data_IF_357026733258
#
_entry.id   IF_357026733258
#
_cell.length_a   1.000
_cell.length_b   1.000
_cell.length_c   1.000
_cell.angle_alpha   90.00
_cell.angle_beta   90.00
_cell.angle_gamma   90.00
#
_symmetry.space_group_name_H-M   'P 1'
#
loop_
_entity.id
_entity.type
_entity.pdbx_description
1 polymer ?
#
# COMPACT_ATOMS: atom_id res chain seq x y z
N UNK A 1 8.12 17.73 -0.60
CA UNK A 1 6.74 17.32 -0.72
C UNK A 1 6.15 17.41 0.47
N UNK A 2 4.38 17.76 0.87
CA UNK A 2 4.14 18.35 2.14
C UNK A 2 3.86 17.13 3.07
N UNK A 3 4.08 16.74 4.00
CA UNK A 3 3.65 15.45 5.25
C UNK A 3 2.04 14.95 4.89
N UNK A 4 1.57 16.07 4.98
CA UNK A 4 0.32 16.04 4.15
C UNK A 4 -0.26 14.85 3.19
N UNK A 5 0.27 15.64 2.22
CA UNK A 5 -0.34 15.09 1.00
C UNK A 5 0.71 13.08 0.47
N UNK A 6 1.57 13.19 1.58
CA UNK A 6 2.02 11.81 1.19
C UNK A 6 1.34 11.01 2.34
N UNK A 7 0.89 11.66 3.39
CA UNK A 7 0.21 10.51 4.35
C UNK A 7 -1.25 10.59 3.64
N UNK A 8 -2.26 11.10 2.66
CA UNK A 8 -3.04 11.42 2.10
C UNK A 8 -2.77 10.08 0.88
N UNK A 9 -1.81 10.31 -0.12
CA UNK A 9 -1.34 9.04 -1.07
C UNK A 9 -1.33 7.84 -0.65
N UNK A 10 -0.33 7.59 0.56
CA UNK A 10 -0.25 6.45 1.17
C UNK A 10 -1.85 5.89 1.48
N UNK A 11 -2.53 6.90 2.51
CA UNK A 11 -3.93 6.18 2.13
C UNK A 11 -4.98 5.73 0.98
N UNK A 12 -4.71 6.68 0.34
CA UNK A 12 -5.79 6.13 -0.82
C UNK A 12 -5.00 4.86 -1.59
N UNK A 13 -3.58 4.81 -1.46
CA UNK A 13 -3.04 3.53 -2.12
C UNK A 13 -3.39 2.46 -1.19
N UNK A 14 -3.85 2.61 -0.44
CA UNK A 14 -3.56 1.10 0.26
C UNK A 14 -5.27 0.69 0.34
N UNK A 15 -6.30 2.14 0.24
CA UNK A 15 -7.21 1.28 -0.09
C UNK A 15 -7.86 0.98 -1.48
N UNK A 16 -6.71 1.58 -2.37
CA UNK A 16 -7.06 1.48 -3.41
C UNK A 16 -6.26 -0.42 -3.88
N UNK A 17 -5.31 -0.86 -2.58
CA UNK A 17 -5.16 -2.32 -2.79
C UNK A 17 -6.41 -3.20 -2.32
N UNK A 18 -7.08 -2.31 -1.16
CA UNK A 18 -7.99 -3.32 -0.31
C UNK A 18 -9.37 -3.07 -1.48
N UNK A 19 -9.15 -3.04 -2.57
CA UNK A 19 -10.44 -2.51 -3.27
C UNK A 19 -11.30 -3.90 -3.89
N UNK A 20 -12.17 -4.12 -3.48
CA UNK A 20 -13.03 -5.57 -4.30
C UNK A 20 -13.91 -5.30 -5.02
N UNK A 21 -14.39 -6.30 -5.70
CA UNK A 21 -14.97 -6.59 -6.85
C UNK A 21 -16.57 -5.65 -6.12
N UNK A 22 -16.87 -4.83 -6.81
CA UNK A 22 -17.87 -3.93 -7.07
C UNK A 22 -17.97 -2.28 -5.82
N UNK A 23 -16.71 -2.03 -5.60
CA UNK A 23 -16.51 -1.03 -4.98
C UNK A 23 -16.00 0.43 -5.83
N UNK A 24 -16.98 1.42 -6.20
CA UNK A 24 -16.77 2.76 -6.81
C UNK A 24 -15.96 3.38 -6.74
N UNK A 25 -15.54 4.06 -7.52
CA UNK A 25 -14.54 5.58 -6.93
C UNK A 25 -14.81 5.68 -6.06
N UNK A 26 -15.86 6.83 -5.69
CA UNK A 26 -16.20 7.14 -4.83
C UNK A 26 -16.02 6.18 -3.48
N UNK A 27 -16.23 4.96 -3.25
CA UNK A 27 -16.05 4.44 -1.99
C UNK A 27 -14.54 4.51 -2.04
N UNK A 28 -14.09 4.13 -2.97
CA UNK A 28 -11.94 4.16 -2.51
C UNK A 28 -11.60 6.11 -1.75
N UNK A 29 -12.04 6.63 -2.30
CA UNK A 29 -12.20 7.95 -1.99
C UNK A 29 -12.84 8.07 -0.53
N UNK A 30 -13.70 7.71 -0.27
CA UNK A 30 -14.52 8.00 0.95
C UNK A 30 -14.13 6.88 2.21
N UNK A 31 -12.96 5.74 1.45
CA UNK A 31 -12.92 5.06 2.41
C UNK A 31 -11.18 5.60 3.02
N UNK A 32 -10.63 5.93 1.78
CA UNK A 32 -9.55 6.83 1.76
C UNK A 32 -9.32 7.96 2.87
N UNK A 33 -10.50 8.82 2.59
CA UNK A 33 -11.08 9.90 3.88
C UNK A 33 -10.56 9.33 5.30
N UNK A 34 -11.21 8.35 5.31
CA UNK A 34 -11.60 7.83 6.73
C UNK A 34 -10.36 7.00 7.40
N UNK A 35 -9.33 6.44 6.28
CA UNK A 35 -8.29 5.78 6.37
C UNK A 35 -7.05 7.31 6.88
N UNK A 36 -7.08 8.28 6.29
CA UNK A 36 -6.34 9.62 6.36
C UNK A 36 -6.74 9.81 7.78
N UNK A 37 -8.18 10.39 8.12
CA UNK A 37 -8.89 10.67 9.38
C UNK A 37 -7.68 10.07 10.93
N UNK A 38 -8.09 8.71 10.37
CA UNK A 38 -7.83 8.01 11.86
C UNK A 38 -6.64 8.12 11.99
N UNK A 39 -5.44 8.04 11.18
CA UNK A 39 -3.87 8.45 11.03
C UNK A 39 -2.95 7.28 10.79
N UNK A 40 -3.82 5.90 10.58
CA UNK A 40 -3.55 4.68 10.75
C UNK A 40 -3.10 4.59 9.39
N UNK A 41 -2.30 4.62 8.30
CA UNK A 41 -1.77 4.23 7.03
C UNK A 41 -1.09 2.69 7.31
N UNK A 42 -2.20 1.68 6.41
CA UNK A 42 -1.62 0.60 6.09
C UNK A 42 -0.46 0.06 5.99
N UNK A 43 -0.09 0.99 4.86
CA UNK A 43 1.77 0.48 4.73
C UNK A 43 2.31 0.39 6.32
N UNK A 44 2.34 1.70 6.68
CA UNK A 44 3.28 1.85 7.72
C UNK A 44 3.01 0.59 8.64
N UNK A 45 1.60 -0.35 9.02
CA UNK A 45 1.23 -1.10 9.95
C UNK A 45 1.70 -2.29 8.88
N UNK A 46 2.01 -2.83 7.80
CA UNK A 46 2.54 -3.58 7.07
C UNK A 46 3.94 -4.11 7.33
N UNK A 47 4.38 -3.08 7.17
CA UNK A 47 5.97 -2.54 7.29
C UNK A 47 5.98 -3.27 9.09
N UNK A 48 5.55 -2.39 10.10
CA UNK A 48 5.56 -2.94 11.52
C UNK A 48 5.06 -4.48 11.64
N UNK A 49 4.57 -4.83 11.50
CA UNK A 49 4.25 -6.13 11.56
C UNK A 49 4.81 -6.84 10.55
N UNK A 50 5.64 -6.77 9.02
CA UNK A 50 6.79 -7.10 8.67
C UNK A 50 8.17 -7.42 9.70
N UNK A 51 8.60 -6.15 9.87
CA UNK A 51 9.42 -6.00 11.26
C UNK A 51 9.74 -6.88 12.48
N UNK A 52 8.07 -6.92 12.89
CA UNK A 52 8.10 -7.96 13.94
C UNK A 52 7.77 -9.03 13.82
N UNK A 53 7.30 -9.23 12.64
CA UNK A 53 7.96 -11.48 12.34
C UNK A 53 9.22 -11.52 11.89
N UNK A 54 9.76 -10.36 11.21
CA UNK A 54 11.08 -10.91 11.05
C UNK A 54 11.55 -11.03 12.31
N UNK A 55 11.46 -10.28 13.46
CA UNK A 55 12.35 -10.20 14.73
C UNK A 55 11.54 -11.38 15.80
N UNK A 56 10.70 -12.47 15.26
CA UNK A 56 10.47 -13.67 15.43
C UNK A 56 11.28 -14.50 15.56
N UNK A 57 12.11 -14.97 16.40
CA UNK A 57 12.89 -16.44 16.58
C UNK A 57 12.42 -16.96 15.60
N UNK A 58 12.85 -17.28 14.72
CA UNK A 58 12.46 -18.93 13.39
C UNK A 58 13.08 -20.06 14.37
N UNK A 59 12.18 -20.38 15.25
CA UNK A 59 12.65 -21.64 16.13
C UNK A 59 13.72 -21.55 17.34
N UNK A 60 12.71 -21.38 18.28
CA UNK A 60 13.35 -21.59 19.73
C UNK A 60 13.47 -23.26 19.70
N UNK A 61 14.91 -23.43 19.50
CA UNK A 61 15.35 -25.08 20.11
C UNK A 61 14.47 -24.96 21.82
N UNK A 62 13.29 -25.70 21.55
CA UNK A 62 12.87 -26.11 23.26
C UNK A 62 12.14 -27.29 22.85
N UNK A 63 12.38 -28.91 21.75
CA UNK A 63 11.58 -29.63 21.88
C UNK A 63 12.37 -30.31 23.60
N UNK A 64 11.80 -29.79 24.86
CA UNK A 64 11.70 -30.45 26.02
C UNK A 64 11.75 -32.02 25.89
N UNK A 65 13.18 -32.32 26.70
CA UNK A 65 13.01 -34.04 26.84
C UNK A 65 11.78 -34.53 27.31
N UNK A 66 12.07 -35.65 27.42
CA UNK A 66 11.47 -36.82 28.68
C UNK A 66 9.59 -36.89 28.46
N UNK A 67 9.35 -37.92 27.52
CA UNK A 67 9.06 -39.11 28.04
C UNK A 67 8.83 -40.31 27.02
N UNK A 68 9.60 -41.31 27.86
CA UNK A 68 9.79 -42.29 27.36
C UNK A 68 9.12 -43.39 26.54
N UNK A 69 9.74 -44.38 26.22
CA UNK A 69 9.68 -45.48 25.80
C UNK A 69 10.57 -46.48 25.23
N UNK A 70 11.02 -47.35 26.07
CA UNK A 70 11.92 -48.77 25.41
C UNK A 70 11.79 -48.78 24.24
N UNK A 71 13.47 -49.47 24.12
CA UNK A 71 13.72 -50.43 22.98
C UNK A 71 13.32 -51.58 23.00
N UNK A 72 12.82 -52.01 21.70
CA UNK A 72 13.03 -53.17 21.25
C UNK A 72 13.30 -53.33 20.01
N UNK A 73 14.81 -54.11 19.70
CA UNK A 73 15.44 -54.73 18.30
C UNK A 73 14.92 -56.02 18.39
N UNK A 74 14.43 -56.38 17.10
CA UNK A 74 14.17 -57.66 16.98
C UNK A 74 14.88 -58.26 15.12
N UNK A 75 15.61 -59.35 15.07
CA UNK A 75 16.37 -59.37 13.93
C UNK A 75 15.65 -60.60 13.57
N UNK A 76 15.16 -60.94 12.37
CA UNK A 76 14.84 -62.26 11.68
C UNK A 76 15.74 -62.11 10.21
N UNK A 77 17.01 -62.79 10.54
CA UNK A 77 17.99 -63.54 9.30
C UNK A 77 16.95 -64.41 8.90
N UNK A 78 17.32 -64.74 7.26
CA UNK A 78 17.38 -66.14 7.02
C UNK A 78 18.23 -65.86 5.30
N UNK A 79 19.05 -66.30 5.14
CA UNK A 79 19.94 -66.94 4.03
C UNK A 79 19.41 -67.57 3.04
N UNK A 80 19.76 -67.38 1.69
CA UNK A 80 20.96 -67.45 0.98
C UNK A 80 20.56 -68.16 -0.39
N UNK A 81 20.60 -67.55 -1.91
CA UNK A 81 20.96 -68.59 -2.72
C UNK A 81 21.46 -68.01 -4.17
N UNK A 82 22.75 -68.26 -4.06
CA UNK A 82 23.67 -67.90 -5.32
C UNK A 82 23.26 -68.36 -6.86
N UNK A 83 22.98 -67.15 -7.63
CA UNK A 83 22.81 -67.91 -9.03
C UNK A 83 23.55 -66.57 -9.59
N UNK A 84 24.64 -67.23 -10.14
CA UNK A 84 25.76 -66.93 -11.10
C UNK A 84 25.19 -65.93 -12.13
N UNK A 85 26.01 -64.59 -12.66
CA UNK A 85 26.74 -64.88 -13.83
C UNK A 85 25.96 -63.39 -15.15
N UNK A 86 26.80 -62.95 -15.44
CA UNK A 86 26.56 -61.36 -16.67
C UNK A 86 26.01 -60.66 -16.51
N UNK A 87 26.98 -59.91 -16.81
CA UNK A 87 26.65 -58.27 -17.21
C UNK A 87 26.81 -58.46 -18.93
N UNK A 88 26.11 -57.61 -19.60
CA UNK A 88 26.77 -56.49 -20.09
C UNK A 88 26.03 -55.58 -20.44
N UNK A 89 26.71 -54.57 -20.11
CA UNK A 89 27.14 -53.78 -21.11
C UNK A 89 25.85 -52.51 -21.62
N UNK A 90 25.96 -51.30 -21.53
CA UNK A 90 25.69 -50.23 -22.44
C UNK A 90 24.71 -49.61 -22.39
N UNK A 91 24.10 -48.45 -21.73
CA UNK A 91 23.91 -47.27 -22.31
C UNK A 91 23.88 -46.30 -21.57
N UNK A 92 24.78 -45.25 -21.68
CA UNK A 92 24.95 -44.17 -21.36
C UNK A 92 24.01 -43.17 -22.05
N UNK A 93 23.48 -41.82 -21.39
CA UNK A 93 22.73 -40.43 -22.00
C UNK A 93 21.28 -40.44 -22.68
N UNK A 94 20.47 -39.62 -21.79
CA UNK A 94 19.77 -38.43 -21.70
C UNK A 94 18.97 -37.93 -20.73
N UNK A 95 20.02 -37.24 -20.06
CA UNK A 95 19.46 -35.75 -19.67
C UNK A 95 18.87 -34.64 -20.58
N UNK A 96 17.98 -34.43 -20.94
CA UNK A 96 17.32 -33.47 -21.33
C UNK A 96 17.08 -32.02 -20.90
N UNK A 97 17.43 -31.59 -19.78
CA UNK A 97 16.85 -30.65 -19.33
C UNK A 97 16.34 -28.94 -19.71
N UNK A 98 14.62 -29.94 -19.61
CA UNK A 98 13.47 -28.80 -19.82
C UNK A 98 13.98 -27.63 -18.57
N UNK A 99 14.94 -26.84 -19.83
CA UNK A 99 14.69 -25.20 -18.75
C UNK A 99 14.28 -24.26 -20.14
N UNK A 100 12.75 -23.68 -19.93
CA UNK A 100 12.02 -23.09 -20.96
C UNK A 100 12.63 -21.88 -20.48
N UNK A 101 13.55 -20.93 -21.15
CA UNK A 101 13.43 -19.46 -21.22
C UNK A 101 12.15 -18.97 -21.77
N UNK A 102 11.10 -18.28 -21.16
CA UNK A 102 10.44 -17.59 -20.89
C UNK A 102 10.47 -16.35 -20.14
N UNK A 103 11.27 -15.19 -19.51
CA UNK A 103 11.20 -14.50 -18.78
C UNK A 103 11.12 -13.15 -19.30
N UNK A 104 11.46 -12.90 -20.61
CA UNK A 104 11.71 -11.42 -21.43
C UNK A 104 10.64 -11.02 -21.95
N UNK A 105 9.34 -10.59 -22.56
CA UNK A 105 8.13 -10.84 -22.30
C UNK A 105 7.31 -10.16 -21.23
N UNK A 106 7.71 -10.80 -20.30
CA UNK A 106 7.22 -10.43 -18.69
C UNK A 106 7.35 -9.06 -18.28
N UNK A 107 8.48 -8.72 -18.56
CA UNK A 107 9.50 -7.58 -17.82
C UNK A 107 8.88 -6.39 -19.14
N UNK A 108 8.63 -6.62 -20.47
CA UNK A 108 8.21 -5.23 -20.87
C UNK A 108 6.92 -4.36 -20.58
N UNK A 109 5.91 -5.50 -20.45
CA UNK A 109 4.46 -5.70 -19.58
C UNK A 109 4.25 -4.35 -18.47
N UNK A 110 4.94 -5.14 -17.67
CA UNK A 110 5.43 -4.53 -16.66
C UNK A 110 5.79 -2.91 -16.17
N UNK A 111 6.85 -2.91 -17.54
CA UNK A 111 7.28 -1.64 -17.39
C UNK A 111 6.43 -0.59 -18.34
N UNK A 112 5.48 -1.43 -19.43
CA UNK A 112 3.93 -0.51 -19.70
C UNK A 112 3.71 -0.08 -18.43
N UNK A 113 2.85 -0.56 -17.57
CA UNK A 113 1.86 -0.86 -16.82
C UNK A 113 2.56 0.30 -15.40
N UNK A 114 3.72 0.43 -15.17
CA UNK A 114 4.44 1.45 -14.13
C UNK A 114 4.41 2.95 -15.20
N UNK A 115 4.71 3.15 -16.27
CA UNK A 115 4.38 4.23 -17.11
C UNK A 115 3.03 4.64 -17.00
N UNK A 116 2.48 3.69 -17.22
CA UNK A 116 0.80 4.12 -17.54
C UNK A 116 0.02 4.60 -16.10
N UNK A 117 0.43 4.10 -14.79
CA UNK A 117 0.15 3.91 -13.59
C UNK A 117 0.74 5.79 -13.18
N UNK A 118 2.16 6.01 -13.91
CA UNK A 118 2.45 7.18 -13.23
C UNK A 118 1.84 8.42 -13.99
N UNK A 119 1.48 8.14 -15.32
CA UNK A 119 0.19 9.00 -16.18
C UNK A 119 -0.67 9.08 -15.13
N UNK A 120 -1.50 8.28 -14.90
CA UNK A 120 -2.91 8.78 -14.46
C UNK A 120 -2.52 9.25 -12.67
N UNK A 121 -1.50 8.55 -12.15
CA UNK A 121 -1.10 9.48 -10.38
C UNK A 121 -0.53 11.09 -10.99
N UNK A 122 -0.15 11.46 -11.88
CA UNK A 122 0.12 13.28 -12.36
C UNK A 122 -1.33 14.07 -12.61
N UNK A 123 -1.97 12.60 -13.58
CA UNK A 123 -3.66 13.69 -13.60
C UNK A 123 -4.37 13.59 -12.77
N UNK A 124 -4.04 12.47 -11.71
CA UNK A 124 -5.33 12.62 -10.28
C UNK A 124 -4.45 13.62 -9.49
N UNK A 125 -3.10 13.74 -9.38
CA UNK A 125 -2.49 15.03 -8.56
C UNK A 125 -3.11 17.03 -8.86
N UNK A 126 -2.68 16.42 -10.49
CA UNK A 126 -3.45 17.81 -11.06
C UNK A 126 -4.83 18.17 -10.77
N UNK A 127 -5.88 16.77 -10.54
CA UNK A 127 -7.08 17.39 -10.00
C UNK A 127 -7.23 17.69 -8.98
N UNK A 128 -6.89 16.95 -8.55
CA UNK A 128 -6.98 17.98 -6.70
C UNK A 128 -5.97 18.71 -6.77
N UNK A 129 -5.17 19.42 -7.07
CA UNK A 129 -4.90 20.82 -7.56
C UNK A 129 -6.01 21.41 -7.69
N UNK A 130 -6.66 21.44 -8.92
CA UNK A 130 -7.85 22.49 -9.54
C UNK A 130 -8.87 22.02 -8.19
N UNK A 131 -9.07 21.37 -7.79
CA UNK A 131 -10.51 20.87 -7.00
C UNK A 131 -9.94 22.08 -5.59
N UNK A 132 -8.84 22.04 -4.93
CA UNK A 132 -8.01 22.50 -4.15
C UNK A 132 -8.56 24.10 -4.50
N UNK A 133 -7.81 24.43 -5.49
CA UNK A 133 -8.12 25.91 -5.99
C UNK A 133 -9.45 26.59 -6.08
N UNK A 134 -10.41 25.51 -6.50
CA UNK A 134 -11.65 25.67 -6.68
C UNK A 134 -12.08 26.39 -5.38
N UNK A 135 -12.04 25.08 -4.72
CA UNK A 135 -12.12 25.17 -3.02
C UNK A 135 -11.80 26.46 -2.54
N UNK A 136 -10.40 27.11 -2.49
CA UNK A 136 -10.30 28.12 -2.22
C UNK A 136 -10.62 29.12 -2.95
N UNK A 137 -11.32 29.39 -3.90
CA UNK A 137 -11.74 30.31 -4.76
C UNK A 137 -13.25 31.06 -4.62
N UNK A 138 -13.68 29.22 -3.84
CA UNK A 138 -15.11 29.35 -3.37
C UNK A 138 -15.30 30.11 -2.08
N UNK A 139 -14.22 29.70 -1.12
CA UNK A 139 -14.03 30.57 0.16
C UNK A 139 -13.43 31.63 -0.48
N UNK A 140 -13.12 32.60 -1.19
CA UNK A 140 -12.71 33.24 -1.02
C UNK A 140 -13.74 34.81 -1.59
N UNK A 141 -14.98 34.21 -2.44
CA UNK A 141 -16.08 34.50 -3.06
C UNK A 141 -17.16 34.73 -1.46
N UNK A 142 -17.10 33.71 -0.63
CA UNK A 142 -17.87 34.07 0.48
C UNK A 142 -16.81 34.93 1.27
N UNK A 143 -15.99 35.04 1.49
CA UNK A 143 -15.16 36.31 1.81
C UNK A 143 -15.95 37.64 1.47
N UNK A 144 -15.12 37.86 0.02
CA UNK A 144 -15.53 38.93 -0.06
C UNK A 144 -17.07 39.45 -0.21
N UNK A 145 -17.94 38.31 -0.72
CA UNK A 145 -19.79 38.56 -0.33
C UNK A 145 -19.92 39.18 0.80
N UNK A 146 -19.17 38.70 1.74
CA UNK A 146 -19.12 39.01 3.37
C UNK A 146 -18.77 40.65 3.73
N UNK A 147 -17.84 41.08 3.05
CA UNK A 147 -17.13 42.16 2.67
C UNK A 147 -17.86 43.50 2.35
N UNK A 148 -18.34 42.79 0.89
CA UNK A 148 -19.14 44.06 0.21
C UNK A 148 -20.47 44.02 1.16
N UNK A 149 -21.17 42.89 1.76
CA UNK A 149 -22.64 43.13 2.64
C UNK A 149 -22.31 44.34 4.30
N UNK A 150 -21.01 44.18 4.28
CA UNK A 150 -20.35 45.10 5.95
C UNK A 150 -20.51 46.16 5.47
N UNK A 151 -19.25 46.52 3.98
CA UNK A 151 -18.65 48.00 4.02
C UNK A 151 -19.76 48.98 3.41
N UNK A 152 -21.14 47.67 3.08
CA UNK A 152 -22.22 48.70 2.68
C UNK A 152 -23.44 49.10 3.83
N UNK A 153 -23.21 48.49 4.92
CA UNK A 153 -24.13 48.29 6.31
C UNK A 153 -23.41 50.26 6.97
N UNK A 154 -24.74 50.97 7.26
CA UNK A 154 -24.36 52.22 7.27
C UNK A 154 -24.11 52.41 9.02
N UNK A 155 -24.61 51.59 9.75
CA UNK A 155 -23.80 51.71 11.41
C UNK A 155 -23.59 49.64 11.64
N UNK A 156 -22.17 50.72 11.70
CA UNK A 156 -21.29 49.10 12.04
C UNK A 156 -20.98 49.03 13.67
N UNK A 157 -21.13 47.92 14.50
CA UNK A 157 -20.82 47.90 15.42
C UNK A 157 -19.08 47.22 15.76
N UNK A 158 -18.84 47.84 17.13
CA UNK A 158 -17.35 47.70 17.32
C UNK A 158 -16.28 45.99 16.60
N UNK A 159 -17.71 45.48 16.58
CA UNK A 159 -17.17 43.90 16.27
C UNK A 159 -17.45 43.63 14.92
N UNK A 160 -17.72 44.35 14.06
CA UNK A 160 -18.59 44.13 12.80
C UNK A 160 -17.17 45.44 12.04
N UNK A 161 -17.06 46.43 12.67
CA UNK A 161 -15.57 46.85 12.30
C UNK A 161 -14.11 46.13 12.03
N UNK A 162 -14.22 45.07 13.55
CA UNK A 162 -12.99 44.56 13.65
C UNK A 162 -12.93 43.50 12.43
N UNK A 163 -14.01 42.50 12.22
CA UNK A 163 -14.30 41.48 11.43
C UNK A 163 -14.44 42.66 9.59
N UNK A 164 -14.75 43.15 8.97
CA UNK A 164 -14.81 43.90 7.98
C UNK A 164 -12.80 44.30 8.03
N UNK A 165 -12.28 44.76 9.00
CA UNK A 165 -10.78 44.78 8.83
C UNK A 165 -9.86 44.06 8.60
N UNK A 166 -10.28 42.65 9.36
CA UNK A 166 -9.78 40.92 9.38
C UNK A 166 -10.03 40.80 7.85
N UNK A 167 -11.33 40.70 7.26
CA UNK A 167 -11.91 40.56 5.50
C UNK A 167 -10.97 41.51 4.41
N UNK A 168 -10.50 42.72 5.10
CA UNK A 168 -9.45 43.35 4.59
C UNK A 168 -8.56 42.71 4.11
N UNK A 169 -7.90 42.82 5.11
CA UNK A 169 -6.45 42.05 5.51
C UNK A 169 -6.41 40.90 4.97
N UNK A 170 -7.71 39.79 4.98
CA UNK A 170 -7.30 38.20 3.91
C UNK A 170 -7.55 38.71 2.64
N UNK A 171 -8.20 39.69 2.06
CA UNK A 171 -8.27 39.32 0.52
C UNK A 171 -7.72 40.27 0.22
N UNK A 172 -6.80 41.33 0.46
CA UNK A 172 -6.27 42.50 -0.10
C UNK A 172 -4.70 42.68 0.40
N UNK A 173 -4.40 41.87 1.58
CA UNK A 173 -3.06 41.53 2.19
C UNK A 173 -2.05 41.13 1.60
N UNK A 174 -1.50 41.75 0.85
CA UNK A 174 0.02 41.06 -0.38
C UNK A 174 1.01 40.47 1.01
#
# INVERSE_FOLDING_TARGET
>A
MSKVINKWIGAYESTKRLQGSGWSEDDVLANAQELFARGKNIQFTLNEEWHALRDQPRYGSQMGGNVGSRSSGSKRSHEDSVGSSAHPTGREAAKKKGKKKSKDASLEGVEKEWVEFKEIKVQEIEQLKEYTLVQQEKNRLKKMKLYVKLSSEEHLDDREKELLENLERELFGN
#
